data_IF_007467876887
#
_entry.id   IF_007467876887
#
_cell.length_a   1.000
_cell.length_b   1.000
_cell.length_c   1.000
_cell.angle_alpha   90.00
_cell.angle_beta   90.00
_cell.angle_gamma   90.00
#
_symmetry.space_group_name_H-M   'P 1'
#
loop_
_entity.id
_entity.type
_entity.pdbx_description
1 polymer ?
#
# COMPACT_ATOMS: atom_id res chain seq x y z
N UNK A 1 42.29 -1.32 47.76
CA UNK A 1 41.03 -0.49 47.24
C UNK A 1 41.14 -0.39 45.65
N UNK A 2 42.64 0.78 45.60
CA UNK A 2 42.94 0.98 43.73
C UNK A 2 42.96 -0.01 43.02
N UNK A 3 42.94 -1.30 43.18
CA UNK A 3 43.48 -2.28 42.20
C UNK A 3 41.94 -3.06 41.97
N UNK A 4 40.72 -2.98 42.64
CA UNK A 4 39.80 -3.64 42.42
C UNK A 4 38.70 -2.84 41.69
N UNK A 5 39.05 -0.95 41.65
CA UNK A 5 38.69 -0.35 41.16
C UNK A 5 39.01 -0.34 39.51
N UNK A 6 40.50 -0.25 39.25
CA UNK A 6 41.13 -0.37 38.10
C UNK A 6 40.64 -2.25 37.26
N UNK A 7 40.19 -2.93 37.81
CA UNK A 7 39.79 -4.22 37.24
C UNK A 7 38.26 -4.31 36.87
N UNK A 8 37.51 -3.69 37.93
CA UNK A 8 36.14 -3.25 37.57
C UNK A 8 35.49 -3.02 36.39
N UNK A 9 36.58 -1.24 36.32
CA UNK A 9 36.39 -0.79 35.29
C UNK A 9 37.24 -0.97 34.17
N UNK A 10 37.89 -2.17 34.07
CA UNK A 10 38.18 -3.15 32.42
C UNK A 10 37.39 -3.72 31.74
N UNK A 11 36.65 -4.57 32.75
CA UNK A 11 35.41 -5.61 32.64
C UNK A 11 33.88 -4.72 32.10
N UNK A 12 33.77 -3.35 33.04
CA UNK A 12 32.79 -2.65 32.52
C UNK A 12 32.83 -2.51 31.18
N UNK A 13 34.17 -1.72 30.76
CA UNK A 13 34.69 -1.45 29.29
C UNK A 13 34.09 -2.61 28.13
N UNK A 14 35.12 -3.75 28.35
CA UNK A 14 34.86 -4.41 27.72
C UNK A 14 32.90 -5.07 27.43
N UNK A 15 32.72 -4.77 28.19
CA UNK A 15 31.00 -5.03 27.69
C UNK A 15 30.06 -3.89 27.17
N UNK A 16 30.75 -2.81 27.73
CA UNK A 16 29.76 -1.25 27.36
C UNK A 16 30.68 -1.04 25.80
N UNK A 17 31.10 -1.76 25.22
CA UNK A 17 31.62 -1.47 23.76
C UNK A 17 30.82 -2.37 23.20
N UNK A 18 31.04 -3.37 22.86
CA UNK A 18 29.88 -4.36 22.51
C UNK A 18 28.73 -4.39 22.31
N UNK A 19 28.12 -3.57 23.70
CA UNK A 19 26.72 -3.28 24.22
C UNK A 19 26.58 -2.35 23.38
N UNK A 20 26.98 -1.01 23.15
CA UNK A 20 26.82 0.20 22.53
C UNK A 20 27.15 0.34 21.61
N UNK A 21 27.80 -0.73 20.58
CA UNK A 21 27.79 -0.89 19.28
C UNK A 21 26.80 -1.39 18.73
N UNK A 22 26.14 -2.61 19.43
CA UNK A 22 24.81 -3.34 19.61
C UNK A 22 23.97 -2.42 19.57
N UNK A 23 23.15 -1.28 20.40
CA UNK A 23 22.85 -0.31 20.76
C UNK A 23 22.43 0.61 19.51
N UNK A 24 24.07 0.95 19.35
CA UNK A 24 23.94 1.60 17.90
C UNK A 24 23.24 1.32 16.70
N UNK A 25 23.62 0.16 16.34
CA UNK A 25 23.51 -0.70 15.00
C UNK A 25 21.56 -1.29 15.28
N UNK A 26 21.50 -1.40 16.02
CA UNK A 26 19.97 -1.36 16.37
C UNK A 26 19.06 -0.21 16.55
N UNK A 27 19.85 0.69 16.62
CA UNK A 27 18.88 2.16 16.67
C UNK A 27 18.78 2.34 15.27
N UNK A 28 19.57 2.42 14.49
CA UNK A 28 19.70 2.48 12.90
C UNK A 28 18.92 1.82 12.49
N UNK A 29 19.07 0.37 12.42
CA UNK A 29 18.24 -0.30 11.93
C UNK A 29 16.22 -0.26 12.18
N UNK A 30 16.32 0.67 13.34
CA UNK A 30 14.56 0.57 13.54
C UNK A 30 14.09 2.07 12.93
N UNK A 31 15.29 2.99 13.01
CA UNK A 31 14.76 4.27 12.26
C UNK A 31 14.40 4.10 10.83
N UNK A 32 15.14 3.31 9.97
CA UNK A 32 15.01 2.52 8.80
C UNK A 32 13.91 1.73 8.71
N UNK A 33 12.94 1.09 9.57
CA UNK A 33 12.20 0.33 9.80
C UNK A 33 11.05 1.58 10.03
N UNK A 34 11.23 2.41 10.75
CA UNK A 34 10.40 3.59 11.04
C UNK A 34 10.03 4.52 9.99
N UNK A 35 11.24 4.56 8.97
CA UNK A 35 11.29 5.22 7.60
C UNK A 35 10.17 4.73 6.44
N UNK A 36 10.67 3.30 6.40
CA UNK A 36 9.73 2.50 5.45
C UNK A 36 8.25 2.63 5.43
N UNK A 37 8.38 2.11 7.22
CA UNK A 37 6.70 1.77 7.64
C UNK A 37 6.18 3.07 7.19
N UNK A 38 6.53 4.58 7.15
CA UNK A 38 5.92 5.79 6.77
C UNK A 38 5.53 5.52 5.42
N UNK A 39 6.84 5.14 5.10
CA UNK A 39 6.58 5.50 3.23
C UNK A 39 5.27 4.21 2.62
N UNK A 40 5.17 3.40 3.45
CA UNK A 40 4.45 1.99 3.30
C UNK A 40 3.06 2.76 3.74
N UNK A 41 2.94 3.83 4.46
CA UNK A 41 1.52 4.21 4.78
C UNK A 41 1.05 4.42 3.65
N UNK A 42 1.79 5.87 2.81
CA UNK A 42 1.42 6.73 2.00
C UNK A 42 1.14 5.70 0.94
N UNK A 43 2.22 4.69 0.10
CA UNK A 43 2.22 4.00 -0.63
C UNK A 43 0.52 3.23 -0.67
N UNK A 44 0.42 2.69 0.82
CA UNK A 44 -0.94 2.39 0.59
C UNK A 44 -2.19 2.93 0.47
N UNK A 45 -1.94 4.47 1.34
CA UNK A 45 -3.32 4.73 0.01
C UNK A 45 -3.33 5.18 -1.03
N UNK A 46 -2.31 5.48 -2.06
CA UNK A 46 -2.43 5.86 -2.93
C UNK A 46 -2.62 4.76 -3.84
N UNK A 47 -2.27 3.74 -3.63
CA UNK A 47 -2.58 1.85 -4.23
C UNK A 47 -3.82 1.82 -4.01
N UNK A 48 -4.26 1.93 -2.91
CA UNK A 48 -5.81 1.90 -2.32
C UNK A 48 -6.59 2.51 -3.42
N UNK A 49 -6.25 4.11 -3.75
CA UNK A 49 -6.93 4.48 -4.39
C UNK A 49 -7.10 4.01 -6.02
N UNK A 50 -5.76 3.80 -6.35
CA UNK A 50 -5.41 3.39 -7.84
C UNK A 50 -6.29 2.03 -8.47
N UNK A 51 -6.03 1.35 -7.02
CA UNK A 51 -6.75 0.22 -7.12
C UNK A 51 -8.75 0.21 -7.09
N UNK A 52 -9.15 1.18 -6.81
CA UNK A 52 -10.53 1.37 -7.12
C UNK A 52 -10.38 1.98 -8.82
N UNK A 53 -9.66 3.03 -8.83
CA UNK A 53 -9.69 3.75 -10.01
C UNK A 53 -9.69 2.77 -11.12
N UNK A 54 -8.79 1.73 -11.16
CA UNK A 54 -8.27 0.95 -11.71
C UNK A 54 -9.72 -0.24 -11.88
N UNK A 55 -10.52 -0.61 -10.98
CA UNK A 55 -11.77 -1.74 -10.80
C UNK A 55 -13.04 -0.45 -11.76
N UNK A 56 -12.91 0.93 -11.61
CA UNK A 56 -14.04 1.27 -12.31
C UNK A 56 -13.92 1.57 -13.82
N UNK A 57 -12.71 1.88 -14.14
CA UNK A 57 -11.70 1.67 -15.54
C UNK A 57 -12.20 0.25 -16.33
N UNK A 58 -12.08 -1.16 -15.32
CA UNK A 58 -12.79 -2.27 -16.17
C UNK A 58 -14.28 -1.96 -16.23
N UNK A 59 -14.91 -1.96 -15.74
CA UNK A 59 -16.01 -1.54 -15.65
C UNK A 59 -16.62 -0.77 -17.22
N UNK A 60 -16.28 0.26 -16.95
CA UNK A 60 -16.33 1.51 -18.00
C UNK A 60 -15.66 0.64 -19.18
N UNK A 61 -14.68 0.17 -19.54
CA UNK A 61 -14.21 -0.87 -20.52
C UNK A 61 -15.19 -2.12 -20.91
N UNK A 62 -16.13 -2.84 -20.17
CA UNK A 62 -17.08 -3.87 -20.35
C UNK A 62 -18.74 -2.78 -21.02
N UNK A 63 -19.07 -1.75 -20.49
CA UNK A 63 -20.05 -0.72 -20.99
C UNK A 63 -19.55 -0.29 -21.82
N UNK A 64 -18.34 0.78 -22.66
CA UNK A 64 -17.84 0.70 -24.06
C UNK A 64 -18.50 -0.61 -24.79
N UNK A 65 -17.69 -1.52 -24.31
CA UNK A 65 -17.60 -2.69 -25.02
C UNK A 65 -19.40 -3.31 -25.28
N UNK A 66 -20.17 -3.23 -24.96
CA UNK A 66 -21.99 -3.24 -25.04
C UNK A 66 -22.25 -2.01 -25.41
N UNK A 67 -21.98 -1.23 -25.12
CA UNK A 67 -22.47 0.04 -26.20
C UNK A 67 -22.02 0.27 -27.86
N UNK A 68 -20.59 -0.54 -27.84
CA UNK A 68 -20.32 -1.04 -29.69
C UNK A 68 -21.01 -1.65 -29.60
N UNK A 69 -21.38 -2.50 -29.65
CA UNK A 69 -22.59 -3.37 -30.00
C UNK A 69 -23.89 -3.13 -29.97
N UNK A 70 -24.04 -2.81 -29.61
CA UNK A 70 -25.48 -2.00 -28.68
C UNK A 70 -25.45 -1.35 -30.82
N UNK A 71 -24.78 -0.41 -30.67
CA UNK A 71 -25.09 0.57 -31.74
C UNK A 71 -24.26 -0.01 -33.12
N UNK A 72 -23.51 -1.26 -33.09
CA UNK A 72 -22.97 -1.99 -34.36
C UNK A 72 -24.40 -2.85 -34.78
N UNK A 73 -25.65 -3.17 -33.96
CA UNK A 73 -26.62 -3.67 -34.16
C UNK A 73 -27.77 -3.01 -34.91
N UNK A 74 -27.07 -1.69 -34.71
CA UNK A 74 -28.35 -0.27 -34.95
C UNK A 74 -29.39 -0.38 -34.17
N UNK A 75 -29.33 -0.62 -32.35
CA UNK A 75 -30.00 -0.73 -31.46
C UNK A 75 -30.86 -1.75 -31.29
N UNK A 76 -30.74 -2.76 -32.05
CA UNK A 76 -31.72 -3.51 -31.88
C UNK A 76 -31.37 -5.46 -31.30
N UNK A 77 -30.11 -5.11 -30.75
CA UNK A 77 -29.68 -6.37 -29.65
C UNK A 77 -28.65 -5.83 -29.18
N UNK A 78 -28.83 -6.64 -28.08
CA UNK A 78 -27.32 -6.11 -26.75
C UNK A 78 -28.59 -5.06 -25.86
N UNK A 79 -29.14 -4.53 -25.95
CA UNK A 79 -30.01 -3.35 -25.20
C UNK A 79 -30.06 -3.93 -23.58
N UNK A 80 -30.54 -5.16 -23.23
CA UNK A 80 -30.57 -5.53 -21.57
C UNK A 80 -29.51 -5.84 -20.97
N UNK A 81 -28.21 -6.23 -22.29
CA UNK A 81 -26.94 -6.28 -21.74
C UNK A 81 -26.03 -5.08 -21.48
N UNK A 82 -26.33 -4.47 -21.96
CA UNK A 82 -25.96 -2.74 -22.04
C UNK A 82 -26.60 -2.38 -20.36
N UNK A 83 -27.62 -1.87 -20.63
CA UNK A 83 -28.05 -1.82 -18.87
C UNK A 83 -28.00 -2.69 -18.19
N UNK A 84 -27.86 -3.66 -17.88
CA UNK A 84 -27.00 -4.68 -16.85
C UNK A 84 -25.53 -3.69 -16.63
N UNK A 85 -24.88 -3.58 -17.73
CA UNK A 85 -23.44 -3.34 -17.44
C UNK A 85 -23.25 -1.52 -16.98
N UNK A 86 -24.24 -0.84 -17.64
CA UNK A 86 -24.43 0.77 -16.96
C UNK A 86 -24.75 0.24 -15.43
N UNK A 87 -25.75 -0.62 -14.64
CA UNK A 87 -25.81 -0.13 -13.25
C UNK A 87 -24.60 -0.75 -12.48
N UNK A 88 -24.02 -1.81 -13.47
CA UNK A 88 -22.48 -2.32 -13.05
C UNK A 88 -21.69 -1.15 -12.34
N UNK A 89 -21.38 -0.45 -13.79
CA UNK A 89 -20.81 0.88 -13.43
C UNK A 89 -21.01 1.83 -12.29
N UNK A 90 -22.33 2.03 -12.50
CA UNK A 90 -22.95 3.05 -12.06
C UNK A 90 -22.58 2.87 -10.26
N UNK A 91 -22.74 1.43 -9.98
CA UNK A 91 -22.65 1.05 -8.73
C UNK A 91 -21.36 0.59 -8.14
N UNK A 92 -19.88 0.62 -9.43
CA UNK A 92 -19.05 0.72 -8.92
C UNK A 92 -18.31 2.05 -8.83
N UNK A 93 -18.79 3.12 -9.28
CA UNK A 93 -18.70 4.27 -9.29
C UNK A 93 -19.15 5.26 -7.87
N UNK A 94 -20.41 4.50 -7.23
CA UNK A 94 -20.57 4.78 -6.04
C UNK A 94 -19.66 4.52 -4.87
N UNK A 95 -19.16 3.58 -5.34
CA UNK A 95 -18.30 2.81 -4.14
C UNK A 95 -17.00 3.74 -3.95
N UNK A 96 -16.38 4.46 -4.96
CA UNK A 96 -15.04 5.45 -4.91
C UNK A 96 -15.47 6.85 -4.70
N UNK A 97 -16.85 7.11 -4.72
CA UNK A 97 -17.26 8.80 -4.53
C UNK A 97 -17.69 8.61 -3.20
N UNK A 98 -17.91 7.89 -2.49
CA UNK A 98 -18.16 7.82 -1.26
C UNK A 98 -16.94 7.79 -0.36
#
# INVERSE_FOLDING_TARGET
>A
MWILRALSFRIYLAVAIPTGAFLIVSGLAITDKLAVNGQMRHLKEQVSFATAAGAIIHELQKERGASSLYLGSKGQQFGPDRETQRTLTDTRLAAVID
#
